data_IF_706682431446
#
_entry.id   IF_706682431446
#
_cell.length_a   1.000
_cell.length_b   1.000
_cell.length_c   1.000
_cell.angle_alpha   90.00
_cell.angle_beta   90.00
_cell.angle_gamma   90.00
#
_symmetry.space_group_name_H-M   'P 1'
#
loop_
_entity.id
_entity.type
_entity.pdbx_description
1 polymer ?
#
# COMPACT_ATOMS: atom_id res chain seq x y z
N UNK A 1 2.89 -7.29 -9.43
CA UNK A 1 2.23 -6.64 -8.49
C UNK A 1 2.26 -5.33 -9.39
N UNK A 2 1.08 -5.45 -10.06
CA UNK A 2 0.59 -4.57 -11.06
C UNK A 2 -1.27 -3.70 -10.98
N UNK A 3 -0.99 -3.33 -9.42
CA UNK A 3 -2.25 -2.74 -9.19
C UNK A 3 -2.94 -1.47 -9.69
N UNK A 4 -3.57 -0.74 -9.53
CA UNK A 4 -4.05 0.63 -9.99
C UNK A 4 -2.79 1.84 -9.53
N UNK A 5 -2.82 2.27 -10.41
CA UNK A 5 -1.93 3.68 -10.39
C UNK A 5 -2.19 4.98 -10.26
N UNK A 6 -3.66 5.32 -11.09
CA UNK A 6 -4.35 6.24 -11.19
C UNK A 6 -5.84 5.68 -11.00
N UNK A 7 -6.36 7.05 -11.03
CA UNK A 7 -8.05 7.07 -10.75
C UNK A 7 -8.74 6.69 -9.34
N UNK A 8 -10.10 6.33 -8.89
CA UNK A 8 -10.73 6.28 -7.77
C UNK A 8 -10.54 4.52 -7.84
N UNK A 9 -9.96 3.93 -6.78
CA UNK A 9 -9.96 2.21 -6.45
C UNK A 9 -11.18 2.49 -5.22
N UNK A 10 -11.92 1.97 -5.14
CA UNK A 10 -12.96 1.41 -4.35
C UNK A 10 -12.11 -0.09 -3.39
N UNK A 11 -12.23 -0.10 -2.13
CA UNK A 11 -11.23 -1.09 -1.59
C UNK A 11 -12.70 -2.25 -1.11
N UNK A 12 -12.81 -3.00 -1.20
CA UNK A 12 -13.88 -3.86 -0.36
C UNK A 12 -14.05 -3.94 0.94
N UNK A 13 -15.53 -4.38 1.26
CA UNK A 13 -16.08 -3.74 3.00
C UNK A 13 -15.19 -4.25 4.11
N UNK A 14 -14.58 -5.63 4.24
CA UNK A 14 -13.67 -6.45 4.79
C UNK A 14 -12.43 -5.34 4.70
N UNK A 15 -10.99 -4.82 3.43
CA UNK A 15 -10.27 -3.99 3.58
C UNK A 15 -10.51 -2.49 3.98
N UNK A 16 -11.49 -1.88 3.69
CA UNK A 16 -12.25 -0.45 3.95
C UNK A 16 -13.42 -0.50 4.43
N UNK A 17 -13.80 -0.80 5.78
CA UNK A 17 -15.52 -0.50 5.93
C UNK A 17 -16.17 1.33 6.21
N UNK A 18 -15.02 2.10 5.97
CA UNK A 18 -15.37 3.37 6.06
C UNK A 18 -15.92 4.68 5.20
N UNK A 19 -14.95 3.61 3.83
CA UNK A 19 -14.63 4.45 2.71
C UNK A 19 -15.51 4.43 1.43
N UNK A 20 -16.81 4.94 1.64
CA UNK A 20 -17.83 4.66 0.69
C UNK A 20 -17.47 5.83 -0.62
N UNK A 21 -16.71 6.58 -0.78
CA UNK A 21 -16.41 6.93 -1.90
C UNK A 21 -14.84 6.78 -2.35
N UNK A 22 -14.20 5.69 -1.95
CA UNK A 22 -12.67 5.53 -2.25
C UNK A 22 -11.64 6.49 -2.54
N UNK A 23 -10.45 5.76 -2.92
CA UNK A 23 -9.37 6.02 -3.18
C UNK A 23 -8.89 7.08 -4.36
N UNK A 24 -8.61 8.41 -4.38
CA UNK A 24 -8.17 9.15 -5.55
C UNK A 24 -6.98 9.15 -5.75
N UNK A 25 -6.38 8.33 -6.53
CA UNK A 25 -4.99 8.25 -6.78
C UNK A 25 -4.03 9.44 -7.66
N UNK A 26 -5.21 10.09 -8.59
CA UNK A 26 -4.85 11.71 -9.10
C UNK A 26 -5.04 12.92 -8.23
N UNK A 27 -5.39 12.45 -7.01
CA UNK A 27 -4.77 13.50 -6.17
C UNK A 27 -3.62 13.47 -5.12
N UNK A 28 -2.69 12.44 -5.94
CA UNK A 28 -1.20 12.34 -5.65
C UNK A 28 -1.14 11.36 -4.09
N UNK A 29 0.09 11.52 -3.86
CA UNK A 29 1.52 10.56 -2.79
C UNK A 29 0.24 10.39 -1.48
N UNK A 30 -0.42 11.88 -1.16
CA UNK A 30 -0.96 11.67 0.22
C UNK A 30 -1.96 10.43 -0.04
N UNK A 31 -2.76 10.24 -0.86
CA UNK A 31 -3.86 9.80 -0.85
C UNK A 31 -3.59 7.87 -1.32
N UNK A 32 -2.45 8.15 -2.48
CA UNK A 32 -1.96 6.77 -2.93
C UNK A 32 -1.36 5.94 -1.25
N UNK A 33 -0.81 6.88 -0.15
CA UNK A 33 -0.17 6.43 0.76
C UNK A 33 -1.25 5.96 1.93
N UNK A 34 -2.62 6.58 1.80
CA UNK A 34 -3.62 6.42 2.61
C UNK A 34 -4.29 4.34 2.10
N UNK A 35 -4.28 4.19 0.67
CA UNK A 35 -4.64 3.56 0.55
C UNK A 35 -3.82 2.26 0.13
N UNK A 36 -2.71 2.22 0.12
CA UNK A 36 -1.24 1.36 0.86
C UNK A 36 -1.42 1.16 1.77
N UNK A 37 -1.33 1.92 2.65
CA UNK A 37 -1.54 1.77 4.22
C UNK A 37 -2.82 0.68 4.93
N UNK A 38 -3.81 0.91 4.31
CA UNK A 38 -4.99 0.34 4.59
C UNK A 38 -4.58 -0.74 4.21
N UNK A 39 -4.48 -1.38 2.90
CA UNK A 39 -4.33 -2.93 2.09
C UNK A 39 -3.28 -3.45 3.20
N UNK A 40 -2.11 -3.13 3.53
CA UNK A 40 -0.75 -3.62 4.11
C UNK A 40 -1.46 -3.84 5.70
N UNK A 41 -1.97 -3.34 6.14
CA UNK A 41 -2.69 -3.12 7.15
C UNK A 41 -4.12 -4.48 7.52
N UNK A 42 -4.68 -4.65 7.08
CA UNK A 42 -6.07 -5.55 6.69
C UNK A 42 -6.24 -6.26 5.78
N UNK A 43 -5.01 -6.22 4.61
CA UNK A 43 -5.03 -7.50 4.05
C UNK A 43 -4.66 -9.00 4.50
N UNK A 44 -6.00 -10.16 4.35
CA UNK A 44 -6.28 -11.51 5.39
C UNK A 44 -5.43 -12.28 4.05
N UNK A 45 -5.78 -12.03 2.95
CA UNK A 45 -5.18 -13.15 1.66
C UNK A 45 -3.86 -12.57 0.73
N UNK A 46 -3.30 -13.04 -0.19
CA UNK A 46 -2.22 -12.57 -0.91
C UNK A 46 -2.98 -11.37 -2.26
N UNK A 47 -3.93 -12.37 -2.40
CA UNK A 47 -5.32 -11.47 -3.78
C UNK A 47 -5.46 -10.31 -3.17
N UNK A 48 -5.69 -9.86 -1.89
CA UNK A 48 -5.54 -8.35 -1.22
C UNK A 48 -4.78 -7.54 -1.85
N UNK A 49 -3.43 -7.92 -2.18
CA UNK A 49 -2.58 -7.44 -2.63
C UNK A 49 -2.19 -7.02 -4.08
N UNK A 50 -3.39 -7.52 -4.56
CA UNK A 50 -3.25 -7.00 -5.98
C UNK A 50 -3.71 -5.57 -6.20
N UNK A 51 -4.25 -4.37 -4.70
CA UNK A 51 -4.21 -2.98 -5.13
C UNK A 51 -2.71 -2.68 -5.05
N UNK A 52 -1.92 -3.20 -5.00
CA UNK A 52 -0.60 -2.72 -4.64
C UNK A 52 -0.03 -2.96 -5.76
N UNK A 53 0.70 -1.70 -6.30
CA UNK A 53 1.53 -1.45 -7.15
C UNK A 53 3.00 -1.30 -7.32
N UNK A 54 4.27 -2.21 -7.57
CA UNK A 54 5.46 -2.39 -6.83
C UNK A 54 6.06 -1.63 -7.04
N UNK A 55 5.83 -0.40 -8.07
CA UNK A 55 7.14 0.62 -8.36
C UNK A 55 6.45 1.78 -7.16
N UNK A 56 5.37 1.35 -7.29
CA UNK A 56 4.50 3.11 -5.94
C UNK A 56 4.83 2.67 -4.70
N UNK A 57 4.76 1.27 -4.89
CA UNK A 57 4.88 0.45 -2.93
C UNK A 57 6.44 0.87 -3.24
N UNK A 58 7.63 1.23 -3.72
CA UNK A 58 8.83 1.30 -3.39
C UNK A 58 9.07 2.39 -3.07
N UNK A 59 8.55 3.15 -4.31
CA UNK A 59 8.33 5.13 -4.31
C UNK A 59 7.57 5.62 -2.54
N UNK A 60 7.21 4.78 -2.16
CA UNK A 60 6.54 5.68 -0.90
C UNK A 60 6.72 4.84 0.00
N UNK A 61 7.55 3.26 -0.27
CA UNK A 61 7.97 2.26 1.26
C UNK A 61 8.37 3.28 2.36
N UNK A 62 10.13 4.55 2.05
CA UNK A 62 10.11 4.75 3.35
C UNK A 62 9.69 5.99 3.98
N UNK A 63 8.72 6.46 3.61
CA UNK A 63 7.65 7.61 3.93
C UNK A 63 6.42 7.29 3.93
N UNK A 64 5.79 6.16 4.18
CA UNK A 64 4.30 5.61 4.52
C UNK A 64 4.55 5.26 5.95
N UNK A 65 3.26 5.33 6.55
CA UNK A 65 3.88 5.19 7.67
C UNK A 65 2.94 3.86 8.32
N UNK A 66 3.44 2.98 8.87
CA UNK A 66 2.87 1.63 9.69
C UNK A 66 3.37 1.17 10.42
N UNK A 67 2.57 0.08 11.50
CA UNK A 67 3.35 -0.16 12.60
C UNK A 67 5.01 -1.20 12.43
N UNK A 68 5.80 -0.92 13.16
CA UNK A 68 7.34 -1.08 12.84
C UNK A 68 7.37 -3.15 12.69
N UNK A 69 6.43 -4.01 13.13
CA UNK A 69 6.38 -5.03 13.23
C UNK A 69 5.72 -5.41 11.89
N UNK A 70 4.52 -4.72 11.15
CA UNK A 70 4.12 -4.85 9.99
C UNK A 70 5.57 -4.96 9.01
N UNK A 71 6.08 -3.51 9.25
CA UNK A 71 7.40 -3.01 8.51
C UNK A 71 8.05 -4.34 8.15
N UNK A 72 8.65 -5.13 9.31
CA UNK A 72 9.39 -5.74 9.38
C UNK A 72 9.52 -7.55 8.61
N UNK A 73 7.77 -7.31 8.95
CA UNK A 73 7.56 -8.39 8.25
C UNK A 73 7.36 -8.81 6.95
N UNK A 74 6.75 -7.28 6.40
CA UNK A 74 6.59 -7.22 4.91
C UNK A 74 8.22 -7.33 4.17
N UNK A 75 8.94 -6.62 4.63
CA UNK A 75 10.41 -6.32 4.53
C UNK A 75 11.48 -7.92 4.60
N UNK A 76 11.10 -8.51 5.10
CA UNK A 76 11.71 -10.04 5.45
C UNK A 76 10.88 -11.19 4.54
N UNK A 77 9.33 -10.74 4.18
CA UNK A 77 8.75 -10.99 2.61
C UNK A 77 9.55 -10.63 1.39
N UNK A 78 9.73 -9.44 1.39
CA UNK A 78 10.32 -8.78 -0.20
C UNK A 78 11.14 -7.63 0.23
N UNK A 79 12.39 -8.42 -0.16
CA UNK A 79 13.52 -8.36 0.61
C UNK A 79 13.46 -6.88 -0.38
N UNK A 80 13.60 -6.44 -1.47
CA UNK A 80 13.32 -5.52 -2.24
C UNK A 80 13.14 -4.16 -1.35
N UNK A 81 11.93 -4.24 -0.69
CA UNK A 81 11.32 -2.86 -0.01
C UNK A 81 12.53 -2.53 0.88
N UNK A 82 13.22 -3.68 2.00
CA UNK A 82 14.46 -2.96 2.99
C UNK A 82 15.30 -2.25 1.93
N UNK A 83 16.03 -2.29 0.86
CA UNK A 83 16.95 -1.65 -0.39
C UNK A 83 16.51 -1.00 -0.33
N UNK A 84 15.50 -0.45 -1.06
CA UNK A 84 14.97 0.95 -1.63
C UNK A 84 14.38 1.84 -0.07
N UNK A 85 14.59 1.07 1.15
CA UNK A 85 14.75 2.39 2.33
C UNK A 85 16.30 2.74 2.65
N UNK A 86 17.15 2.03 2.25
CA UNK A 86 18.02 2.35 2.79
C UNK A 86 18.52 2.99 1.86
N UNK A 87 18.61 2.94 0.83
CA UNK A 87 18.92 4.57 -0.22
C UNK A 87 18.14 5.84 0.02
N UNK A 88 17.11 5.67 0.58
CA UNK A 88 16.49 6.83 0.54
C UNK A 88 16.61 8.05 1.52
#
# INVERSE_FOLDING_TARGET
>A
MDGPTSGVVKLPNYLDWHSNKGYDLDAGIPRIKTLYRTVLREALKVEDLKYLNHTLLRQIWGSIRIPPVLRELYETKFPELRDVRHCS
#
